data_IF_797265416962
#
_entry.id   IF_797265416962
#
_cell.length_a   1.000
_cell.length_b   1.000
_cell.length_c   1.000
_cell.angle_alpha   90.00
_cell.angle_beta   90.00
_cell.angle_gamma   90.00
#
_symmetry.space_group_name_H-M   'P 1'
#
loop_
_entity.id
_entity.type
_entity.pdbx_description
1 polymer ?
#
# COMPACT_ATOMS: atom_id res chain seq x y z
N UNK A 1 2.06 -18.10 -2.41
CA UNK A 1 1.64 -17.61 -0.74
C UNK A 1 0.08 -16.91 -0.44
N UNK A 2 -0.40 -17.09 0.44
CA UNK A 2 -1.83 -17.27 0.72
C UNK A 2 -1.88 -15.69 1.22
N UNK A 3 -2.74 -15.27 0.87
CA UNK A 3 -3.31 -13.95 1.58
C UNK A 3 -4.55 -13.67 2.51
N UNK A 4 -5.18 -12.97 2.51
CA UNK A 4 -6.50 -12.40 3.12
C UNK A 4 -6.97 -11.27 2.97
N UNK A 5 -8.00 -10.52 2.30
CA UNK A 5 -8.43 -9.44 1.92
C UNK A 5 -9.15 -9.09 3.54
N UNK A 6 -8.65 -7.79 4.35
CA UNK A 6 -9.22 -7.52 5.44
C UNK A 6 -9.65 -6.22 4.82
N UNK A 7 -11.04 -6.22 5.88
CA UNK A 7 -11.81 -4.50 6.41
C UNK A 7 -11.92 -4.69 7.84
N UNK A 8 -11.07 -3.66 8.10
CA UNK A 8 -10.58 -3.77 9.46
C UNK A 8 -10.28 -5.27 10.15
N UNK A 9 -10.95 -5.47 11.28
CA UNK A 9 -10.82 -6.79 11.48
C UNK A 9 -11.27 -7.58 11.32
N UNK A 10 -12.18 -7.71 9.98
CA UNK A 10 -13.03 -8.76 9.20
C UNK A 10 -12.45 -9.15 8.63
N UNK A 11 -12.49 -10.48 7.76
CA UNK A 11 -12.03 -11.53 6.60
C UNK A 11 -12.85 -11.57 5.59
N UNK A 12 -12.25 -10.41 4.53
CA UNK A 12 -13.42 -10.95 3.42
C UNK A 12 -13.87 -11.24 1.98
N UNK A 13 -12.05 -11.93 2.33
CA UNK A 13 -11.77 -12.95 0.89
C UNK A 13 -10.53 -13.64 1.15
N UNK A 14 -9.64 -14.81 0.93
CA UNK A 14 -8.38 -15.26 0.79
C UNK A 14 -8.35 -15.76 -0.90
N UNK A 15 -6.62 -15.01 -0.94
CA UNK A 15 -6.41 -15.06 -2.70
C UNK A 15 -4.53 -15.79 -2.52
N UNK A 16 -4.43 -16.27 -3.45
CA UNK A 16 -2.77 -16.51 -3.96
C UNK A 16 -2.71 -15.23 -4.59
N UNK A 17 -1.21 -15.15 -4.44
CA UNK A 17 -0.31 -14.27 -5.71
C UNK A 17 0.36 -15.20 -6.78
N UNK A 18 0.40 -15.54 -7.71
CA UNK A 18 0.81 -16.29 -8.91
C UNK A 18 1.93 -15.56 -9.83
N UNK A 19 2.52 -15.95 -10.15
CA UNK A 19 3.61 -15.52 -11.52
C UNK A 19 3.18 -16.08 -12.93
N UNK A 20 2.85 -15.45 -13.64
CA UNK A 20 3.29 -16.12 -14.99
C UNK A 20 4.78 -16.46 -15.60
N UNK A 21 4.81 -17.53 -16.82
CA UNK A 21 5.75 -17.63 -17.57
C UNK A 21 6.69 -16.38 -17.98
N UNK A 22 6.22 -14.83 -17.89
CA UNK A 22 6.46 -14.06 -18.71
C UNK A 22 7.20 -13.34 -16.85
N UNK A 23 6.93 -13.64 -15.97
CA UNK A 23 7.12 -12.96 -14.59
C UNK A 23 5.89 -12.14 -14.62
N UNK A 24 4.74 -12.10 -14.80
CA UNK A 24 3.62 -11.06 -14.84
C UNK A 24 2.94 -11.98 -13.30
N UNK A 25 2.60 -11.04 -12.56
CA UNK A 25 2.23 -11.40 -11.18
C UNK A 25 0.40 -10.87 -11.35
N UNK A 26 -0.26 -12.03 -10.66
CA UNK A 26 -1.89 -11.84 -10.48
C UNK A 26 -2.13 -12.24 -8.59
N UNK A 27 -3.20 -11.64 -8.31
CA UNK A 27 -4.15 -12.18 -7.76
C UNK A 27 -5.00 -12.89 -7.80
N UNK A 28 -5.01 -14.40 -7.64
CA UNK A 28 -6.32 -15.31 -8.11
C UNK A 28 -6.98 -15.65 -6.83
N UNK A 29 -8.19 -15.55 -6.57
CA UNK A 29 -8.93 -15.74 -5.64
C UNK A 29 -9.31 -16.81 -5.67
N UNK A 30 -9.31 -17.38 -4.33
CA UNK A 30 -9.87 -18.22 -3.73
C UNK A 30 -11.04 -18.77 -2.39
N UNK A 31 -11.38 -17.83 -1.93
CA UNK A 31 -13.05 -17.75 -1.44
C UNK A 31 -12.94 -16.35 -1.05
N UNK A 32 -14.40 -15.82 -1.35
CA UNK A 32 -15.38 -15.11 -0.43
C UNK A 32 -15.73 -15.41 0.67
N UNK A 33 -15.29 -14.83 1.73
CA UNK A 33 -15.92 -14.77 3.27
C UNK A 33 -17.35 -14.24 3.41
N UNK A 34 -17.62 -13.08 2.63
CA UNK A 34 -18.85 -11.72 2.58
C UNK A 34 -19.39 -11.91 1.40
N UNK A 35 -20.57 -11.68 1.31
CA UNK A 35 -21.50 -11.20 -0.23
C UNK A 35 -20.83 -9.85 -0.93
N UNK A 36 -20.49 -9.25 -0.04
CA UNK A 36 -20.16 -7.30 -0.21
C UNK A 36 -18.61 -7.58 -0.43
N UNK A 37 -18.39 -6.87 -1.83
CA UNK A 37 -17.36 -6.76 -2.25
C UNK A 37 -16.84 -4.88 -1.91
N UNK A 38 -15.55 -4.53 -2.53
CA UNK A 38 -14.97 -3.33 -2.33
C UNK A 38 -15.67 -2.49 -3.52
N UNK A 39 -15.66 -1.19 -3.52
CA UNK A 39 -16.44 -0.47 -4.23
C UNK A 39 -15.52 -0.35 -5.46
N UNK A 40 -15.55 -0.87 -6.65
CA UNK A 40 -15.38 -0.88 -8.15
C UNK A 40 -14.80 -1.80 -8.22
N UNK A 41 -14.93 -2.75 -7.67
CA UNK A 41 -13.73 -4.31 -7.89
C UNK A 41 -14.47 -5.07 -9.24
N UNK A 42 -13.61 -5.02 -10.23
CA UNK A 42 -14.02 -5.99 -11.53
C UNK A 42 -13.06 -6.92 -11.59
N UNK A 43 -11.93 -7.06 -11.31
CA UNK A 43 -10.64 -8.04 -10.47
C UNK A 43 -10.21 -7.58 -9.43
N UNK A 44 -9.77 -8.75 -9.17
CA UNK A 44 -8.89 -8.91 -7.39
C UNK A 44 -7.46 -8.10 -8.19
N UNK A 45 -6.75 -8.46 -9.16
CA UNK A 45 -5.51 -7.90 -9.25
C UNK A 45 -5.41 -6.68 -9.99
N UNK A 46 -6.69 -6.03 -10.54
CA UNK A 46 -6.60 -4.78 -11.18
C UNK A 46 -6.92 -4.50 -9.47
N UNK A 47 -7.90 -4.34 -8.80
CA UNK A 47 -8.31 -3.58 -7.55
C UNK A 47 -6.74 -2.89 -6.28
N UNK A 48 -5.89 -4.14 -6.85
CA UNK A 48 -4.41 -3.94 -5.90
C UNK A 48 -4.14 -3.31 -6.23
N UNK A 49 -3.62 -3.67 -8.04
CA UNK A 49 -3.00 -2.81 -8.12
C UNK A 49 -2.95 -1.19 -8.79
N UNK A 50 -4.33 -1.32 -8.43
CA UNK A 50 -4.69 0.76 -8.05
C UNK A 50 -4.45 1.34 -6.65
N UNK A 51 -4.01 0.26 -5.82
CA UNK A 51 -3.81 0.86 -4.52
C UNK A 51 -2.33 1.15 -4.56
N UNK A 52 -1.53 0.65 -5.49
CA UNK A 52 0.02 1.44 -5.80
C UNK A 52 -0.01 2.44 -6.02
N UNK A 53 0.89 2.97 -5.10
CA UNK A 53 1.13 4.66 -5.84
C UNK A 53 1.97 4.24 -7.05
N UNK A 54 1.54 5.23 -8.31
CA UNK A 54 2.12 5.18 -9.89
C UNK A 54 3.47 5.29 -9.46
N UNK A 55 4.37 4.42 -10.36
CA UNK A 55 5.71 4.11 -10.72
C UNK A 55 6.25 4.92 -11.08
N UNK A 56 5.34 6.16 -11.84
CA UNK A 56 6.05 7.09 -12.40
C UNK A 56 6.45 8.31 -11.49
N UNK A 57 5.66 8.51 -10.44
CA UNK A 57 5.52 9.68 -9.83
C UNK A 57 6.71 9.66 -8.84
N UNK A 58 6.94 11.27 -9.48
CA UNK A 58 8.07 11.85 -8.35
C UNK A 58 8.68 11.24 -7.38
N UNK A 59 9.77 10.75 -7.37
CA UNK A 59 10.74 10.06 -6.15
C UNK A 59 10.09 8.74 -6.03
N UNK A 60 8.75 8.00 -6.26
CA UNK A 60 8.45 6.99 -5.61
C UNK A 60 9.18 5.75 -6.19
N UNK A 61 10.00 5.73 -7.48
CA UNK A 61 10.41 4.48 -8.47
C UNK A 61 11.42 3.91 -7.44
N UNK A 62 12.23 4.85 -7.04
CA UNK A 62 13.60 4.78 -6.49
C UNK A 62 13.33 4.37 -5.15
N UNK A 63 12.44 4.24 -4.15
CA UNK A 63 11.74 3.82 -2.87
C UNK A 63 11.36 2.97 -3.20
N UNK A 64 10.36 2.75 -4.43
CA UNK A 64 10.00 1.24 -4.38
C UNK A 64 10.81 0.32 -4.79
N UNK A 65 11.53 0.86 -5.77
CA UNK A 65 13.23 -0.23 -6.06
C UNK A 65 14.09 -0.67 -5.08
N UNK A 66 14.41 0.28 -4.07
CA UNK A 66 15.59 0.11 -2.87
C UNK A 66 14.77 -1.01 -1.64
N UNK A 67 13.50 -1.25 -1.75
CA UNK A 67 12.74 -1.77 -0.36
C UNK A 67 12.12 -2.76 -1.59
N UNK A 68 12.04 -3.27 -2.39
CA UNK A 68 11.86 -4.43 -2.94
C UNK A 68 10.45 -4.39 -3.57
N UNK A 69 9.71 -3.25 -3.32
CA UNK A 69 8.35 -3.45 -3.62
C UNK A 69 7.65 -2.92 -5.03
N UNK A 70 8.27 -3.18 -6.37
CA UNK A 70 7.85 -3.44 -7.33
C UNK A 70 7.00 -4.02 -7.46
N UNK A 71 6.97 -5.49 -7.79
CA UNK A 71 5.82 -6.85 -7.88
C UNK A 71 4.91 -6.23 -6.42
N UNK A 72 3.76 -7.12 -7.24
CA UNK A 72 2.59 -6.97 -6.70
C UNK A 72 2.45 -8.11 -4.91
N UNK A 73 3.12 -9.11 -5.12
CA UNK A 73 3.59 -9.83 -4.14
C UNK A 73 4.57 -9.09 -3.06
N UNK A 74 5.74 -8.60 -3.41
CA UNK A 74 6.30 -7.27 -2.65
C UNK A 74 5.79 -6.15 -1.63
N UNK A 75 4.80 -5.95 -2.77
CA UNK A 75 3.91 -4.50 -1.97
C UNK A 75 3.48 -4.96 -1.44
N UNK A 76 2.20 -6.28 -0.98
CA UNK A 76 1.34 -6.48 -0.30
C UNK A 76 2.57 -6.82 1.05
N UNK A 77 3.26 -7.55 0.77
CA UNK A 77 4.34 -8.09 2.10
C UNK A 77 4.49 -7.13 2.71
N UNK A 78 4.90 -6.00 1.97
CA UNK A 78 5.55 -4.70 3.39
C UNK A 78 4.70 -3.87 3.19
N UNK A 79 3.65 -3.26 2.68
CA UNK A 79 2.69 -2.28 2.93
C UNK A 79 1.64 -2.93 3.56
N UNK A 80 1.22 -3.93 3.25
CA UNK A 80 -0.21 -3.90 3.59
C UNK A 80 -1.34 -3.92 2.93
N UNK A 81 -1.07 -3.48 1.65
CA UNK A 81 -1.89 -2.54 0.48
C UNK A 81 -2.86 -1.88 1.50
N UNK A 82 -2.10 -0.98 2.02
CA UNK A 82 -3.03 -0.03 3.08
C UNK A 82 -3.06 0.94 2.58
N UNK A 83 -4.13 2.41 2.88
CA UNK A 83 -4.66 3.36 1.86
C UNK A 83 -5.24 4.58 2.91
N UNK A 84 -4.95 5.51 3.00
CA UNK A 84 -5.43 6.32 3.62
C UNK A 84 -7.39 6.81 2.89
N UNK A 85 -7.45 6.35 1.62
CA UNK A 85 -8.93 6.58 1.07
C UNK A 85 -9.79 5.35 1.91
N UNK A 86 -9.72 4.42 2.38
CA UNK A 86 -10.50 3.04 2.90
C UNK A 86 -9.78 2.61 3.97
N UNK A 87 -10.52 1.32 4.38
CA UNK A 87 -10.29 0.52 6.01
C UNK A 87 -10.05 -0.61 4.99
N UNK A 88 -9.43 -1.00 3.93
CA UNK A 88 -9.22 -2.47 3.29
C UNK A 88 -7.84 -2.40 3.50
N UNK A 89 -7.45 -3.55 3.62
CA UNK A 89 -5.82 -4.40 3.41
C UNK A 89 -5.73 -5.55 3.62
N UNK A 90 -4.40 -6.10 3.70
CA UNK A 90 -3.91 -7.22 3.12
C UNK A 90 -3.05 -7.78 4.31
N UNK A 91 -3.41 -8.87 4.42
CA UNK A 91 -2.29 -9.57 5.91
C UNK A 91 -2.21 -11.37 4.75
N UNK A 92 -0.67 -11.54 5.24
CA UNK A 92 -0.37 -13.18 5.38
C UNK A 92 -1.28 -13.84 5.66
N UNK A 93 -1.84 -15.10 5.41
CA UNK A 93 -2.75 -15.96 6.08
C UNK A 93 -2.02 -16.56 7.38
N UNK A 94 -0.64 -16.38 7.80
CA UNK A 94 0.05 -16.57 8.62
C UNK A 94 0.30 -15.55 9.83
N UNK A 95 0.24 -14.40 9.27
CA UNK A 95 0.34 -13.60 10.56
C UNK A 95 -1.09 -12.84 10.86
N UNK A 96 -0.63 -12.53 12.65
CA UNK A 96 -1.82 -12.59 13.64
C UNK A 96 -2.21 -10.98 13.63
N UNK A 97 -1.89 -10.05 12.69
CA UNK A 97 -2.01 -8.53 12.47
C UNK A 97 -3.46 -8.47 12.91
N UNK A 98 -3.66 -7.16 14.00
CA UNK A 98 -5.02 -6.72 13.53
C UNK A 98 -5.05 -5.65 13.32
N UNK A 99 -6.31 -4.77 12.81
CA UNK A 99 -6.18 -3.66 12.17
C UNK A 99 -5.84 -2.53 13.44
N UNK A 100 -5.68 -2.34 14.83
CA UNK A 100 -5.14 -1.74 15.34
C UNK A 100 -3.30 -1.53 15.48
N UNK A 101 -3.05 -2.44 14.63
CA UNK A 101 -1.83 -2.76 14.39
C UNK A 101 -1.45 -2.09 13.14
N UNK A 102 -1.86 -2.30 12.18
CA UNK A 102 -1.27 -1.66 10.85
C UNK A 102 -2.09 -0.27 10.29
N UNK A 103 -3.03 -0.19 10.95
CA UNK A 103 -4.09 1.24 10.49
C UNK A 103 -2.78 2.62 10.61
N UNK A 104 -3.37 3.30 8.88
CA UNK A 104 -2.61 4.47 9.21
C UNK A 104 -3.06 5.34 10.11
N UNK A 105 -4.88 5.22 10.36
CA UNK A 105 -5.26 6.23 10.80
C UNK A 105 -5.00 6.37 12.11
N UNK A 106 -4.24 5.58 13.28
CA UNK A 106 -4.05 5.06 14.63
C UNK A 106 -2.43 4.85 14.57
N UNK A 107 -1.44 4.52 13.62
CA UNK A 107 0.25 4.33 14.12
C UNK A 107 0.46 5.44 13.57
N UNK A 108 1.44 6.04 14.17
CA UNK A 108 2.41 7.13 13.52
C UNK A 108 3.22 6.90 12.48
N UNK A 109 3.57 8.11 11.30
CA UNK A 109 3.58 7.52 9.54
C UNK A 109 5.66 7.75 10.08
N UNK A 110 6.11 7.13 8.53
CA UNK A 110 7.41 6.86 8.71
C UNK A 110 8.50 8.24 8.57
N UNK A 111 8.59 9.14 9.33
CA UNK A 111 9.27 10.82 8.87
C UNK A 111 10.22 10.72 7.62
N UNK A 112 10.93 9.30 7.93
CA UNK A 112 11.92 9.11 6.89
C UNK A 112 11.68 9.19 5.32
N UNK A 113 10.33 7.93 5.33
CA UNK A 113 10.25 7.68 3.77
C UNK A 113 9.03 9.14 3.30
N UNK A 114 8.07 9.63 4.23
CA UNK A 114 8.11 11.10 3.83
C UNK A 114 8.49 11.94 3.31
N UNK A 115 10.26 12.40 4.29
CA UNK A 115 11.02 13.07 3.45
C UNK A 115 11.35 12.66 2.23
N UNK A 116 12.14 11.03 2.30
CA UNK A 116 12.20 10.48 0.85
C UNK A 116 11.22 10.92 -0.16
N UNK A 117 10.17 10.65 -0.25
CA UNK A 117 8.89 10.56 -0.87
C UNK A 117 8.86 12.06 -1.51
N UNK A 118 8.80 12.94 -0.63
CA UNK A 118 8.89 14.73 -0.83
C UNK A 118 10.13 15.07 -1.71
N UNK A 119 10.87 15.22 -1.19
CA UNK A 119 12.57 15.56 -1.34
C UNK A 119 13.26 14.83 -2.28
N UNK A 120 12.94 13.47 -2.49
CA UNK A 120 13.34 12.69 -3.43
C UNK A 120 15.31 12.17 -2.77
N UNK A 121 15.65 12.79 -1.35
CA UNK A 121 16.72 12.49 -0.33
C UNK A 121 16.49 10.94 0.18
N UNK A 122 16.82 9.96 -0.81
CA UNK A 122 16.88 8.67 0.01
C UNK A 122 17.36 8.56 0.91
N UNK A 123 17.56 8.33 2.53
CA UNK A 123 18.45 7.90 3.81
C UNK A 123 17.64 7.16 4.64
N UNK A 124 16.61 6.46 4.36
CA UNK A 124 15.57 5.39 4.93
C UNK A 124 16.33 3.92 4.63
N UNK A 125 16.38 3.87 6.04
CA UNK A 125 17.14 2.09 6.38
C UNK A 125 16.02 1.07 6.62
N UNK A 126 14.92 1.19 7.17
CA UNK A 126 14.14 0.34 7.14
C UNK A 126 12.69 0.74 6.30
N UNK A 127 11.63 0.37 6.36
CA UNK A 127 10.63 0.15 5.48
C UNK A 127 9.54 0.09 6.67
N UNK A 128 8.90 0.89 6.72
CA UNK A 128 7.18 0.78 8.00
C UNK A 128 6.31 0.54 6.92
N UNK A 129 5.33 -0.21 7.26
CA UNK A 129 3.90 -0.56 6.41
C UNK A 129 2.87 0.78 6.88
N UNK A 130 3.24 1.67 7.96
CA UNK A 130 2.68 2.88 7.92
C UNK A 130 2.98 3.81 7.38
N UNK A 131 3.72 4.08 6.07
CA UNK A 131 3.63 4.81 5.26
C UNK A 131 2.94 5.04 3.83
N UNK A 132 1.76 6.12 3.96
CA UNK A 132 0.96 6.45 3.20
C UNK A 132 1.05 6.80 2.01
N UNK A 133 2.41 6.95 1.75
CA UNK A 133 3.52 7.45 0.41
C UNK A 133 2.83 6.65 -0.74
N UNK A 134 3.31 5.05 -0.37
CA UNK A 134 3.18 4.06 -1.28
C UNK A 134 1.73 3.88 -1.72
N UNK A 135 0.67 4.73 -1.35
CA UNK A 135 -0.92 3.79 -1.74
C UNK A 135 -1.40 5.27 -2.10
N UNK A 136 -0.51 6.23 -2.38
CA UNK A 136 -1.36 7.80 -2.66
C UNK A 136 -1.12 7.96 -3.89
N UNK A 137 -2.14 8.08 -4.99
CA UNK A 137 -2.20 8.46 -6.45
C UNK A 137 -1.56 9.70 -6.52
N UNK A 138 -1.33 10.27 -8.10
CA UNK A 138 -0.97 11.20 -8.35
C UNK A 138 0.46 11.20 -8.45
N UNK A 139 0.90 12.13 -10.05
CA UNK A 139 2.24 12.08 -10.43
C UNK A 139 2.97 13.22 -9.63
N UNK A 140 2.59 14.52 -8.55
CA UNK A 140 3.51 15.13 -7.94
C UNK A 140 4.05 14.33 -7.04
N UNK A 141 4.84 14.85 -6.33
CA UNK A 141 5.57 14.16 -5.16
C UNK A 141 5.03 15.03 -3.83
N UNK A 142 5.00 13.77 -3.07
CA UNK A 142 4.18 13.87 -2.14
C UNK A 142 4.87 13.36 -0.49
N UNK A 143 4.03 13.40 0.62
CA UNK A 143 4.14 13.23 1.45
C UNK A 143 2.99 13.69 2.88
N UNK A 144 2.92 12.51 3.56
CA UNK A 144 1.97 12.89 4.54
C UNK A 144 2.30 13.50 5.78
N UNK A 145 1.51 13.99 6.85
CA UNK A 145 2.33 14.04 8.11
C UNK A 145 1.14 14.07 9.00
N UNK A 146 1.47 13.55 9.96
CA UNK A 146 0.78 13.72 11.50
C UNK A 146 0.51 14.97 12.49
N UNK A 147 -0.24 15.87 12.50
CA UNK A 147 0.09 16.97 13.19
C UNK A 147 -0.87 16.82 14.97
N UNK A 148 -1.09 17.14 15.43
CA UNK A 148 -2.52 17.48 16.68
C UNK A 148 -3.87 17.55 16.27
N UNK A 149 -3.76 18.04 15.32
CA UNK A 149 -5.60 18.78 15.02
C UNK A 149 -5.90 17.46 13.75
N UNK A 150 -4.97 16.52 13.18
CA UNK A 150 -5.00 15.79 11.97
C UNK A 150 -4.58 15.59 10.84
N UNK A 151 -4.25 14.88 9.84
CA UNK A 151 -3.54 14.20 8.61
C UNK A 151 -3.36 15.02 7.92
N UNK A 152 -2.32 15.70 7.27
CA UNK A 152 -2.14 16.74 6.40
C UNK A 152 -1.39 16.19 5.20
N UNK A 153 -1.75 16.01 3.45
CA UNK A 153 -1.05 16.15 2.81
C UNK A 153 -0.19 17.36 2.07
N UNK A 154 1.01 17.07 2.05
CA UNK A 154 1.84 18.06 1.44
C UNK A 154 2.29 17.53 0.05
N UNK A 155 1.83 18.44 -1.09
CA UNK A 155 2.14 18.23 -2.40
C UNK A 155 3.71 19.21 -3.05
N UNK A 156 4.33 18.41 -3.48
CA UNK A 156 5.74 19.18 -5.11
C UNK A 156 4.66 20.66 -5.59
N UNK A 157 5.05 21.59 -5.66
CA UNK A 157 4.54 22.28 -6.97
C UNK A 157 5.36 21.61 -8.67
N UNK A 158 4.10 21.98 -9.63
CA UNK A 158 4.21 22.04 -10.64
C UNK A 158 5.50 21.93 -11.27
N UNK A 159 5.91 21.43 -12.35
CA UNK A 159 7.04 21.05 -12.54
C UNK A 159 7.20 22.44 -13.01
N UNK A 160 8.54 22.98 -13.09
CA UNK A 160 8.14 24.74 -14.26
C UNK A 160 8.39 24.29 -15.61
#
# INVERSE_FOLDING_TARGET
>A
MQYILMNKDELWASFSCVQDEFGEESAVLNEWYTDLRPLGLQSLTAWLEKRKAPKHRKHIEQLLEQYGCVGLEEFLHVTHALSLNDIFWVKNEAETLGWDEVSLYRNEFDALIAQAAFSGVISVESLSSTSPEFGTDGYYAKCWVREPDGIYLYKGGSDP
#
